data_IF_726532514704
#
_entry.id   IF_726532514704
#
_cell.length_a   1.000
_cell.length_b   1.000
_cell.length_c   1.000
_cell.angle_alpha   90.00
_cell.angle_beta   90.00
_cell.angle_gamma   90.00
#
_symmetry.space_group_name_H-M   'P 1'
#
loop_
_entity.id
_entity.type
_entity.pdbx_description
1 polymer ?
#
# COMPACT_ATOMS: atom_id res chain seq x y z
N UNK A 1 5.13 -0.04 -10.54
CA UNK A 1 5.76 -0.38 -11.05
C UNK A 1 6.55 -1.28 -11.06
N UNK A 2 7.04 -2.22 -12.15
CA UNK A 2 7.98 -3.26 -11.32
C UNK A 2 8.67 -3.84 -12.59
N UNK A 3 10.03 -4.05 -12.42
CA UNK A 3 11.30 -4.19 -13.35
C UNK A 3 11.61 -5.68 -13.47
N UNK A 4 11.69 -6.50 -14.35
CA UNK A 4 12.62 -7.48 -13.90
C UNK A 4 14.05 -7.49 -14.26
N UNK A 5 14.99 -8.55 -14.15
CA UNK A 5 16.42 -8.24 -14.88
C UNK A 5 17.18 -7.95 -16.15
N UNK A 6 16.24 -8.24 -17.11
CA UNK A 6 16.54 -7.83 -18.27
C UNK A 6 16.10 -6.63 -18.64
N UNK A 7 15.48 -5.14 -17.29
CA UNK A 7 15.02 -3.97 -17.46
C UNK A 7 14.12 -4.03 -18.20
N UNK A 8 12.99 -4.70 -18.44
CA UNK A 8 11.82 -4.79 -19.13
C UNK A 8 10.80 -4.22 -17.70
N UNK A 9 9.90 -2.98 -18.07
CA UNK A 9 9.17 -2.76 -16.60
C UNK A 9 7.56 -2.70 -17.24
N UNK A 10 6.99 -3.16 -16.15
CA UNK A 10 5.75 -3.27 -16.06
C UNK A 10 5.00 -2.37 -15.63
N UNK A 11 3.98 -1.30 -15.64
CA UNK A 11 3.53 -0.68 -14.88
C UNK A 11 1.57 -0.64 -15.07
N UNK A 12 1.29 -0.86 -13.56
CA UNK A 12 0.04 -1.21 -13.67
C UNK A 12 -0.47 0.38 -12.60
N UNK A 13 -1.93 0.99 -13.07
CA UNK A 13 -2.07 1.99 -12.28
C UNK A 13 -4.22 1.62 -13.02
N UNK A 14 -4.42 2.52 -12.34
CA UNK A 14 -5.87 3.25 -12.72
C UNK A 14 -6.27 3.66 -14.06
N UNK A 15 -7.23 3.61 -14.62
CA UNK A 15 -7.41 3.70 -15.95
C UNK A 15 -9.46 4.53 -15.69
N UNK A 16 -9.47 5.78 -15.94
CA UNK A 16 -10.97 6.41 -16.25
C UNK A 16 -10.78 6.80 -18.15
N UNK A 17 -11.95 6.13 -19.21
CA UNK A 17 -11.84 6.08 -20.43
C UNK A 17 -12.47 7.56 -20.73
N UNK A 18 -13.12 8.48 -20.14
CA UNK A 18 -14.09 8.88 -19.63
C UNK A 18 -14.07 10.01 -18.60
N UNK A 19 -14.75 11.07 -18.63
CA UNK A 19 -15.25 11.55 -17.03
C UNK A 19 -15.92 11.16 -16.13
N UNK A 20 -16.77 10.24 -16.95
CA UNK A 20 -18.03 9.73 -16.11
C UNK A 20 -17.77 7.87 -15.87
N UNK A 21 -16.69 7.57 -16.71
CA UNK A 21 -16.20 5.97 -16.63
C UNK A 21 -15.92 5.75 -15.31
N UNK A 22 -16.44 4.73 -14.36
CA UNK A 22 -15.50 4.19 -13.18
C UNK A 22 -14.04 3.85 -13.57
N UNK A 23 -12.96 3.74 -12.99
CA UNK A 23 -11.20 3.52 -12.69
C UNK A 23 -12.14 2.23 -13.30
N UNK A 24 -10.69 1.68 -14.26
CA UNK A 24 -10.50 0.12 -13.82
C UNK A 24 -8.84 -0.25 -13.81
N UNK A 25 -8.39 -1.22 -13.42
CA UNK A 25 -7.13 -1.63 -13.42
C UNK A 25 -6.52 -1.96 -15.20
N UNK A 26 -4.80 -1.41 -15.18
CA UNK A 26 -4.68 -1.15 -16.60
C UNK A 26 -3.33 -1.94 -15.93
N UNK A 27 -2.47 -3.01 -16.66
CA UNK A 27 -1.61 -3.44 -17.12
C UNK A 27 -0.69 -3.08 -18.29
N UNK A 28 0.47 -2.39 -18.24
CA UNK A 28 1.05 -2.29 -19.31
C UNK A 28 2.62 -3.03 -19.20
N UNK A 29 2.91 -3.71 -19.72
CA UNK A 29 4.59 -4.00 -20.21
C UNK A 29 5.35 -2.87 -21.45
N UNK A 30 6.61 -2.61 -21.17
CA UNK A 30 7.20 -1.99 -22.20
C UNK A 30 8.98 -2.96 -21.77
N UNK A 31 9.62 -3.19 -23.36
CA UNK A 31 10.77 -3.59 -23.09
C UNK A 31 12.07 -2.32 -22.54
N UNK A 32 13.23 -2.87 -22.63
CA UNK A 32 14.31 -1.83 -22.16
C UNK A 32 14.36 -0.71 -23.18
N UNK A 33 14.09 -0.57 -24.44
CA UNK A 33 13.92 0.01 -25.25
C UNK A 33 12.48 1.24 -25.19
N UNK A 34 11.95 0.99 -24.28
CA UNK A 34 10.38 1.29 -24.31
C UNK A 34 9.36 1.48 -25.16
N UNK A 35 9.99 0.31 -25.71
CA UNK A 35 8.70 -0.72 -26.80
C UNK A 35 7.44 -1.62 -26.07
N UNK A 36 6.09 -1.05 -26.44
CA UNK A 36 5.11 -2.02 -25.54
C UNK A 36 4.92 -3.33 -26.02
N UNK A 37 5.27 -4.41 -25.24
CA UNK A 37 4.80 -5.56 -25.47
C UNK A 37 3.23 -6.32 -24.98
N UNK A 38 2.38 -5.78 -24.56
CA UNK A 38 1.61 -5.91 -23.95
C UNK A 38 0.44 -5.07 -23.01
N UNK A 39 -0.54 -5.09 -23.10
CA UNK A 39 -1.48 -4.37 -22.35
C UNK A 39 -2.80 -5.07 -22.28
N UNK A 40 -2.59 -5.27 -20.94
CA UNK A 40 -4.25 -6.00 -20.43
C UNK A 40 -5.05 -5.22 -19.25
N UNK A 41 -6.53 -4.89 -19.17
CA UNK A 41 -6.86 -4.55 -18.93
C UNK A 41 -8.10 -5.38 -17.73
N UNK A 42 -8.19 -5.11 -16.29
CA UNK A 42 -9.14 -6.28 -15.83
C UNK A 42 -10.16 -5.26 -15.36
N UNK A 43 -11.25 -5.93 -15.55
CA UNK A 43 -12.86 -5.34 -14.82
C UNK A 43 -13.55 -6.88 -14.74
N UNK A 44 -14.22 -7.00 -13.63
CA UNK A 44 -14.99 -7.85 -13.31
C UNK A 44 -16.39 -8.13 -14.27
N UNK A 45 -16.81 -6.97 -14.87
CA UNK A 45 -17.76 -6.82 -15.84
C UNK A 45 -17.77 -5.35 -16.37
N UNK A 46 -17.55 -5.58 -17.78
CA UNK A 46 -17.89 -4.55 -18.97
C UNK A 46 -18.76 -3.66 -18.66
N UNK A 47 -19.66 -3.75 -18.56
CA UNK A 47 -21.48 -3.26 -18.58
C UNK A 47 -21.39 -2.75 -17.09
N UNK A 48 -20.61 -3.29 -16.05
CA UNK A 48 -20.78 -2.55 -14.08
C UNK A 48 -19.73 -1.33 -14.80
N UNK A 49 -20.38 0.11 -13.98
CA UNK A 49 -19.79 1.22 -14.02
C UNK A 49 -19.54 1.15 -12.54
N UNK A 50 -18.27 0.12 -12.08
CA UNK A 50 -18.39 0.23 -10.42
C UNK A 50 -16.63 0.09 -10.69
N UNK A 51 -16.27 0.48 -9.19
CA UNK A 51 -15.04 1.06 -9.11
C UNK A 51 -14.10 -0.08 -8.70
N UNK A 52 -12.61 -0.79 -9.82
CA UNK A 52 -12.20 -1.39 -9.63
C UNK A 52 -11.11 -0.45 -9.04
N UNK A 53 -10.24 -0.59 -7.44
CA UNK A 53 -8.93 -0.46 -7.74
C UNK A 53 -7.89 -0.87 -7.71
N UNK A 54 -6.65 -0.35 -8.38
CA UNK A 54 -5.36 -0.82 -7.81
C UNK A 54 -4.60 -0.63 -7.13
N UNK A 55 -4.28 -1.67 -6.01
CA UNK A 55 -3.31 -1.41 -4.62
C UNK A 55 -2.13 -1.38 -5.34
N UNK A 56 -1.14 -2.58 -4.81
CA UNK A 56 -0.43 -2.50 -5.26
C UNK A 56 0.33 -3.69 -6.26
N UNK A 57 1.66 -3.88 -6.81
CA UNK A 57 2.26 -4.87 -7.84
C UNK A 57 3.65 -5.22 -7.29
N UNK A 58 4.00 -6.37 -7.68
CA UNK A 58 5.11 -7.08 -7.37
C UNK A 58 5.73 -8.32 -8.66
N UNK A 59 6.60 -8.35 -8.32
CA UNK A 59 7.17 -9.48 -10.09
C UNK A 59 8.29 -10.51 -9.77
N UNK A 60 7.99 -11.17 -10.15
CA UNK A 60 9.06 -12.67 -9.16
C UNK A 60 10.93 -12.48 -10.47
N UNK A 61 11.44 -13.76 -9.91
CA UNK A 61 12.53 -13.75 -10.82
C UNK A 61 12.45 -14.13 -12.23
N UNK A 62 11.35 -15.14 -12.71
CA UNK A 62 10.99 -15.47 -13.52
C UNK A 62 10.34 -14.23 -14.51
N UNK A 63 10.32 -13.13 -14.12
CA UNK A 63 9.13 -12.19 -14.50
C UNK A 63 7.73 -12.31 -14.76
N UNK A 64 7.14 -13.01 -13.88
CA UNK A 64 5.62 -12.87 -13.45
C UNK A 64 4.98 -11.89 -12.57
N UNK A 65 4.13 -11.30 -13.18
CA UNK A 65 3.81 -10.28 -12.28
C UNK A 65 2.89 -10.28 -11.41
N UNK A 66 2.70 -9.80 -10.37
CA UNK A 66 1.20 -9.79 -9.27
C UNK A 66 0.84 -8.48 -9.07
N UNK A 67 -0.27 -8.57 -9.15
CA UNK A 67 -1.36 -7.31 -9.11
C UNK A 67 -1.82 -7.65 -7.45
N UNK A 68 -2.24 -6.56 -6.95
CA UNK A 68 -3.46 -6.65 -6.08
C UNK A 68 -3.98 -5.02 -5.71
N UNK A 69 -5.42 -5.35 -5.58
CA UNK A 69 -6.51 -4.36 -5.68
C UNK A 69 -7.94 -4.99 -4.94
N UNK A 70 -8.85 -3.76 -5.54
CA UNK A 70 -10.10 -4.52 -4.97
C UNK A 70 -10.97 -4.63 -6.23
N UNK A 71 -12.17 -5.34 -6.29
CA UNK A 71 -13.09 -5.30 -7.31
C UNK A 71 -14.19 -4.91 -6.60
N UNK A 72 -15.59 -4.36 -7.26
CA UNK A 72 -16.56 -3.83 -6.24
C UNK A 72 -18.05 -4.29 -6.65
N UNK A 73 -18.65 -5.27 -6.36
CA UNK A 73 -19.59 -5.90 -6.66
C UNK A 73 -21.00 -4.81 -7.21
N UNK A 74 -21.84 -4.96 -8.26
CA UNK A 74 -22.32 -4.08 -8.70
C UNK A 74 -24.07 -3.55 -7.32
N UNK A 75 -24.29 -5.36 -7.67
CA UNK A 75 -25.54 -5.71 -7.27
C UNK A 75 -25.60 -5.47 -5.71
N UNK A 76 -24.45 -5.73 -4.82
CA UNK A 76 -24.41 -5.71 -3.84
C UNK A 76 -23.15 -4.12 -3.05
N UNK A 77 -22.65 -3.44 -3.75
CA UNK A 77 -21.84 -2.57 -3.40
C UNK A 77 -20.56 -3.18 -2.82
N UNK A 78 -20.54 -4.09 -2.99
CA UNK A 78 -19.29 -4.82 -1.49
C UNK A 78 -17.86 -4.52 -2.22
N UNK A 79 -16.64 -4.84 -1.60
CA UNK A 79 -15.99 -4.50 -1.62
C UNK A 79 -14.44 -5.97 -1.95
N UNK A 80 -14.56 -6.88 -2.83
CA UNK A 80 -13.41 -8.07 -2.48
C UNK A 80 -12.08 -7.78 -3.23
N UNK A 81 -11.22 -8.37 -2.27
CA UNK A 81 -9.63 -8.42 -2.58
C UNK A 81 -9.37 -9.20 -3.97
N UNK A 82 -9.11 -8.69 -4.68
CA UNK A 82 -8.33 -9.20 -5.87
C UNK A 82 -6.88 -9.25 -6.04
N UNK A 83 -6.57 -10.59 -6.91
CA UNK A 83 -4.85 -10.70 -7.32
C UNK A 83 -5.37 -11.00 -8.40
N UNK A 84 -4.15 -10.68 -9.52
CA UNK A 84 -4.31 -11.31 -10.65
C UNK A 84 -2.51 -11.53 -10.75
N UNK A 85 -1.89 -12.57 -11.71
CA UNK A 85 -0.50 -12.73 -11.97
C UNK A 85 -0.92 -12.92 -13.69
N UNK A 86 0.06 -12.30 -13.97
CA UNK A 86 0.31 -12.41 -15.73
C UNK A 86 1.92 -12.46 -15.83
N UNK A 87 2.01 -13.65 -16.63
CA UNK A 87 3.92 -14.37 -17.34
C UNK A 87 4.24 -12.93 -18.10
N UNK A 88 5.67 -13.39 -18.32
CA UNK A 88 5.95 -12.01 -19.00
C UNK A 88 5.83 -12.19 -20.53
N UNK A 89 5.18 -12.80 -20.74
CA UNK A 89 3.99 -13.21 -21.99
C UNK A 89 2.85 -12.30 -22.43
N UNK A 90 2.45 -11.80 -21.18
CA UNK A 90 1.07 -11.41 -21.04
C UNK A 90 -0.13 -12.11 -20.65
N UNK A 91 0.30 -13.94 -20.73
CA UNK A 91 -0.43 -14.61 -20.52
C UNK A 91 -1.11 -14.47 -18.98
N UNK A 92 -2.60 -14.51 -19.15
CA UNK A 92 -2.93 -14.53 -16.83
C UNK A 92 -2.46 -16.32 -16.85
N UNK A 93 -1.63 -15.73 -15.52
CA UNK A 93 -1.04 -17.84 -14.93
C UNK A 93 -2.07 -17.47 -13.47
N UNK A 94 -3.17 -16.86 -13.53
CA UNK A 94 -4.07 -16.75 -12.29
C UNK A 94 -5.05 -15.85 -11.85
N UNK A 95 -5.93 -15.85 -11.39
CA UNK A 95 -6.86 -14.59 -10.97
C UNK A 95 -7.83 -15.21 -9.87
N UNK A 96 -7.42 -14.61 -8.64
CA UNK A 96 -8.15 -14.96 -7.32
C UNK A 96 -8.58 -13.82 -6.71
N UNK A 97 -10.18 -13.77 -6.31
CA UNK A 97 -11.04 -12.69 -5.63
C UNK A 97 -11.77 -13.64 -4.39
N UNK A 98 -11.75 -12.64 -3.42
CA UNK A 98 -12.80 -13.22 -2.11
C UNK A 98 -13.83 -13.50 -2.10
N UNK A 99 -14.53 -13.33 -2.97
CA UNK A 99 -16.06 -13.47 -2.95
C UNK A 99 -16.55 -14.69 -2.28
N UNK A 100 -15.49 -15.85 -2.03
CA UNK A 100 -16.00 -16.96 -1.49
C UNK A 100 -15.58 -17.13 0.03
N UNK A 101 -15.43 -16.15 0.75
CA UNK A 101 -14.94 -16.40 2.24
C UNK A 101 -16.21 -16.37 3.35
N UNK A 102 -17.07 -15.16 2.64
CA UNK A 102 -18.71 -15.19 4.06
C UNK A 102 -20.12 -15.71 3.65
N UNK A 103 -20.37 -16.84 2.92
CA UNK A 103 -21.76 -17.26 2.48
C UNK A 103 -22.78 -16.59 3.17
N UNK A 104 -22.66 -16.63 4.46
CA UNK A 104 -23.88 -16.48 5.68
C UNK A 104 -23.24 -14.67 6.01
N UNK A 105 -22.95 -14.23 5.64
CA UNK A 105 -22.72 -12.69 6.46
C UNK A 105 -23.67 -11.69 5.62
N UNK A 106 -24.60 -11.20 6.79
CA UNK A 106 -25.33 -10.22 6.28
C UNK A 106 -24.73 -9.01 6.53
N UNK A 107 -24.69 -8.18 6.07
CA UNK A 107 -23.82 -6.55 5.83
C UNK A 107 -23.03 -6.17 4.89
N UNK A 108 -22.52 -5.15 4.70
CA UNK A 108 -21.74 -4.25 3.92
C UNK A 108 -20.09 -4.94 4.47
N UNK A 109 -19.53 -5.33 3.18
CA UNK A 109 -18.03 -6.34 2.80
C UNK A 109 -17.40 -5.33 2.05
N UNK A 110 -16.26 -4.93 2.82
CA UNK A 110 -15.37 -3.76 2.18
C UNK A 110 -13.86 -4.62 2.73
N UNK A 111 -13.43 -5.17 1.51
CA UNK A 111 -11.72 -6.03 1.32
C UNK A 111 -10.94 -5.23 0.48
N UNK A 112 -10.06 -4.30 0.85
CA UNK A 112 -8.87 -4.19 -0.57
C UNK A 112 -7.46 -4.27 -0.03
N UNK A 113 -6.88 -4.74 -1.32
CA UNK A 113 -5.38 -4.80 -1.03
C UNK A 113 -4.65 -3.54 -1.32
N UNK A 114 -3.87 -3.22 -0.95
CA UNK A 114 -3.12 -1.97 -0.71
C UNK A 114 -1.59 -2.24 -1.69
N UNK A 115 -1.25 -3.31 -0.84
CA UNK A 115 0.22 -3.76 -0.88
C UNK A 115 0.62 -4.82 -1.18
N UNK A 116 1.36 -5.54 -1.83
CA UNK A 116 2.08 -6.92 -2.34
C UNK A 116 3.19 -7.36 -2.70
N UNK A 117 3.96 -8.34 -2.16
CA UNK A 117 5.47 -8.94 -1.79
C UNK A 117 5.05 -10.69 -2.40
N UNK A 118 5.84 -10.93 -3.04
CA UNK A 118 6.79 -12.37 -2.48
C UNK A 118 7.62 -13.17 -1.71
N UNK A 119 7.50 -13.68 -0.25
CA UNK A 119 8.31 -14.44 -0.06
C UNK A 119 9.45 -15.18 -0.81
N UNK A 120 10.44 -15.58 -0.26
CA UNK A 120 11.04 -16.48 -1.16
C UNK A 120 11.15 -18.19 -1.37
N UNK A 121 9.75 -18.25 -0.91
CA UNK A 121 8.54 -19.71 -1.84
C UNK A 121 7.77 -19.33 -2.90
N UNK A 122 7.50 -17.83 -3.20
CA UNK A 122 6.39 -17.40 -4.28
C UNK A 122 5.35 -17.28 -3.55
N UNK A 123 4.96 -17.22 -2.58
CA UNK A 123 3.95 -16.88 -1.75
C UNK A 123 3.59 -15.02 -1.62
N UNK A 124 2.34 -15.52 -1.93
CA UNK A 124 1.80 -13.30 -1.89
C UNK A 124 1.38 -13.45 -0.77
N UNK A 125 1.99 -12.26 -0.55
CA UNK A 125 1.67 -11.78 1.18
C UNK A 125 1.32 -9.70 0.55
N UNK A 126 0.03 -9.43 1.19
CA UNK A 126 -0.96 -8.49 1.09
C UNK A 126 -1.23 -7.93 2.21
N UNK A 127 -1.01 -6.42 1.85
CA UNK A 127 -1.42 -5.63 3.16
C UNK A 127 -2.28 -4.70 2.17
N UNK A 128 -4.12 -4.44 3.70
CA UNK A 128 -4.78 -3.81 3.09
C UNK A 128 -5.48 -3.39 4.11
N UNK A 129 -7.04 -3.74 4.15
CA UNK A 129 -7.92 -3.49 4.61
C UNK A 129 -9.19 -4.78 4.39
N UNK A 130 -9.82 -5.29 5.51
CA UNK A 130 -10.80 -6.12 5.59
C UNK A 130 -12.06 -5.24 6.76
N UNK A 131 -13.14 -5.48 5.86
CA UNK A 131 -14.00 -4.80 6.90
C UNK A 131 -14.91 -5.57 6.52
N UNK A 132 -15.54 -6.68 7.35
CA UNK A 132 -17.01 -6.81 7.75
C UNK A 132 -18.24 -6.39 8.78
N UNK A 133 -19.05 -5.97 8.10
CA UNK A 133 -20.31 -5.64 8.94
C UNK A 133 -20.99 -6.26 10.02
N UNK A 134 -20.59 -6.18 12.07
CA UNK A 134 -21.07 -6.49 12.65
C UNK A 134 -21.03 -4.81 13.64
N UNK A 135 -22.15 -4.81 13.77
CA UNK A 135 -22.77 -3.08 14.60
C UNK A 135 -20.85 -2.82 15.68
N UNK A 136 -20.22 -2.04 14.81
CA UNK A 136 -18.80 -1.83 15.48
C UNK A 136 -18.15 -2.62 16.85
N UNK A 137 -16.90 -2.33 16.86
CA UNK A 137 -15.31 -1.88 16.08
C UNK A 137 -14.45 -3.16 15.68
N UNK A 138 -14.04 -3.43 14.66
CA UNK A 138 -12.58 -4.18 14.86
C UNK A 138 -12.83 -4.81 13.56
N UNK A 139 -12.95 -4.80 12.70
CA UNK A 139 -12.87 -5.92 11.56
C UNK A 139 -11.49 -5.95 10.31
N UNK A 140 -10.74 -5.17 10.29
CA UNK A 140 -9.41 -5.20 9.98
C UNK A 140 -8.32 -5.74 10.42
N UNK A 141 -7.74 -6.58 9.73
CA UNK A 141 -6.70 -7.23 9.44
C UNK A 141 -5.58 -6.96 8.11
N UNK A 142 -4.16 -7.02 8.39
CA UNK A 142 -3.56 -7.41 7.37
C UNK A 142 -3.38 -8.66 7.01
N UNK A 143 -3.55 -8.47 5.63
CA UNK A 143 -3.83 -10.01 5.22
C UNK A 143 -2.39 -10.51 5.11
N UNK A 144 -1.55 -11.75 5.73
CA UNK A 144 -0.61 -12.28 5.01
C UNK A 144 -1.07 -13.92 4.67
N UNK A 145 -1.17 -14.57 3.71
CA UNK A 145 -0.50 -15.50 3.47
C UNK A 145 -0.37 -16.34 2.36
N UNK A 146 0.42 -17.88 1.86
CA UNK A 146 0.89 -18.38 1.00
C UNK A 146 -0.60 -19.41 0.97
N UNK A 147 0.13 -20.70 0.86
CA UNK A 147 -0.81 -22.09 0.39
C UNK A 147 -2.45 -22.34 0.85
N UNK A 148 -2.66 -21.94 1.64
CA UNK A 148 -4.30 -22.18 1.87
C UNK A 148 -4.51 -21.16 2.31
N UNK A 149 -5.63 -20.37 1.94
CA UNK A 149 -6.26 -19.38 1.68
C UNK A 149 -6.68 -18.57 3.16
N UNK A 150 -5.75 -17.62 3.50
CA UNK A 150 -5.94 -16.60 4.65
C UNK A 150 -5.71 -16.83 5.74
N UNK A 151 -4.33 -16.26 6.57
CA UNK A 151 -4.70 -15.83 7.95
C UNK A 151 -4.54 -14.31 8.12
N UNK A 152 -5.55 -14.13 9.40
CA UNK A 152 -5.36 -12.52 9.86
C UNK A 152 -4.35 -12.22 10.86
N UNK A 153 -3.56 -11.25 10.44
CA UNK A 153 -2.97 -10.85 11.30
C UNK A 153 -3.26 -9.54 11.93
N UNK A 154 -3.46 -9.45 13.22
CA UNK A 154 -3.62 -7.67 13.89
C UNK A 154 -4.98 -8.08 15.06
N UNK A 155 -5.20 -6.94 15.80
CA UNK A 155 -6.33 -6.77 17.20
C UNK A 155 -7.70 -6.43 16.32
N UNK A 156 -8.64 -7.55 16.38
CA UNK A 156 -9.74 -7.91 15.36
C UNK A 156 -10.80 -6.69 16.61
N UNK A 157 -10.58 -5.75 17.40
CA UNK A 157 -11.12 -4.84 17.84
C UNK A 157 -11.49 -3.42 17.66
N UNK A 158 -9.91 -3.42 16.87
CA UNK A 158 -9.46 -1.93 16.88
C UNK A 158 -9.50 -2.37 15.09
N UNK A 159 -9.10 -0.71 14.68
CA UNK A 159 -9.29 -0.48 12.89
C UNK A 159 -7.75 -0.40 12.56
N UNK A 160 -7.07 -1.71 12.27
CA UNK A 160 -5.93 -1.58 11.61
C UNK A 160 -6.05 -1.58 10.01
N UNK A 161 -5.04 -0.74 9.47
CA UNK A 161 -4.93 -0.39 7.66
C UNK A 161 -3.65 -1.04 7.21
N UNK A 162 -3.17 -2.31 6.89
CA UNK A 162 -1.72 -2.56 6.36
C UNK A 162 -1.62 -1.19 4.83
N UNK A 163 -0.72 -0.75 5.01
CA UNK A 163 -0.15 0.37 3.80
C UNK A 163 0.48 0.00 2.88
N UNK A 164 1.76 -0.90 3.75
CA UNK A 164 2.90 -1.38 3.12
C UNK A 164 3.60 -2.50 3.50
N UNK A 165 4.31 -3.34 2.52
CA UNK A 165 4.67 -4.79 2.84
C UNK A 165 6.05 -4.80 2.27
N UNK A 166 6.92 -5.61 3.17
CA UNK A 166 8.20 -6.10 2.75
C UNK A 166 8.41 -7.30 3.18
N UNK A 167 9.21 -8.01 2.68
CA UNK A 167 9.88 -9.23 3.56
C UNK A 167 11.62 -9.17 3.02
N UNK A 168 12.24 -9.57 4.67
CA UNK A 168 13.75 -10.27 4.93
C UNK A 168 13.98 -11.10 4.06
N UNK A 169 15.40 -11.07 4.08
CA UNK A 169 15.83 -12.65 3.30
C UNK A 169 15.75 -13.86 4.32
N UNK A 170 14.50 -13.83 5.46
CA UNK A 170 14.59 -14.88 6.49
C UNK A 170 13.14 -14.92 6.08
N UNK A 171 12.13 -14.55 5.08
CA UNK A 171 10.88 -14.12 5.02
C UNK A 171 10.08 -13.70 6.16
N UNK A 172 10.92 -12.95 7.18
CA UNK A 172 10.12 -12.35 8.00
C UNK A 172 9.23 -10.65 7.56
N UNK A 173 7.97 -10.82 7.74
CA UNK A 173 7.31 -10.17 7.17
C UNK A 173 7.39 -8.47 7.85
N UNK A 174 7.40 -7.33 6.65
CA UNK A 174 7.51 -5.86 8.50
C UNK A 174 6.36 -5.87 7.20
N UNK A 175 5.33 -4.84 8.64
CA UNK A 175 4.41 -3.78 7.63
C UNK A 175 4.20 -2.87 8.35
N UNK A 176 3.90 -1.74 7.33
CA UNK A 176 3.66 -0.12 7.76
C UNK A 176 2.34 -0.26 7.37
N UNK A 177 1.51 0.79 8.68
CA UNK A 177 0.26 0.60 8.67
C UNK A 177 -0.35 1.59 9.88
N UNK A 178 -1.35 1.61 10.17
CA UNK A 178 -2.37 2.33 10.61
C UNK A 178 -3.22 1.79 12.08
N UNK A 179 -2.52 2.16 12.92
CA UNK A 179 -3.80 1.19 14.11
C UNK A 179 -4.59 2.75 14.36
N UNK A 180 -6.03 2.42 14.35
CA UNK A 180 -6.98 3.32 14.30
C UNK A 180 -8.35 3.50 15.25
N UNK A 181 -8.44 3.99 16.48
CA UNK A 181 -9.47 3.95 16.77
C UNK A 181 -11.06 4.82 16.33
N UNK A 182 -12.32 4.10 16.35
CA UNK A 182 -13.67 5.40 15.81
C UNK A 182 -13.91 6.23 17.19
N UNK A 183 -13.88 7.63 17.13
CA UNK A 183 -14.42 8.63 17.87
C UNK A 183 -15.50 8.92 17.67
N UNK A 184 -16.35 9.44 18.46
CA UNK A 184 -17.41 10.42 18.36
C UNK A 184 -17.23 11.76 18.93
N UNK A 185 -17.43 12.79 18.15
CA UNK A 185 -17.24 13.81 18.20
C UNK A 185 -18.54 14.68 19.76
N UNK A 186 -18.32 15.92 20.32
CA UNK A 186 -19.46 16.64 20.93
C UNK A 186 -20.49 17.09 19.75
N UNK A 187 -20.16 16.93 18.80
CA UNK A 187 -20.92 17.61 17.51
C UNK A 187 -21.76 16.19 16.91
N UNK A 188 -21.68 15.21 17.05
CA UNK A 188 -22.11 14.10 16.01
C UNK A 188 -21.05 13.63 14.93
N UNK A 189 -20.17 14.30 15.05
CA UNK A 189 -18.82 13.71 14.05
C UNK A 189 -18.08 12.67 14.02
N UNK A 190 -18.27 11.69 13.26
CA UNK A 190 -17.49 10.75 13.02
C UNK A 190 -15.57 10.94 13.01
N UNK A 191 -15.06 10.97 13.98
CA UNK A 191 -13.81 11.42 13.35
C UNK A 191 -12.80 9.45 13.79
N UNK A 192 -11.66 9.61 12.78
CA UNK A 192 -10.88 8.61 13.39
C UNK A 192 -9.02 8.98 14.56
N UNK A 193 -9.22 8.30 15.08
CA UNK A 193 -7.76 8.60 15.82
C UNK A 193 -7.03 7.33 15.78
N UNK A 194 -5.80 7.67 15.11
CA UNK A 194 -4.87 6.99 14.54
C UNK A 194 -3.36 7.16 14.62
N UNK A 195 -2.58 6.19 14.61
CA UNK A 195 -1.45 6.74 15.21
C UNK A 195 -0.53 5.45 13.67
N UNK A 196 0.51 6.04 13.38
CA UNK A 196 1.27 4.91 12.27
C UNK A 196 2.20 3.65 13.37
N UNK A 197 2.40 2.35 12.80
CA UNK A 197 2.68 1.37 13.44
C UNK A 197 3.51 0.43 12.01
N UNK A 198 4.68 0.46 12.55
CA UNK A 198 5.54 -0.64 12.11
C UNK A 198 5.41 -1.94 12.94
N UNK A 199 5.19 -3.37 12.57
CA UNK A 199 4.97 -4.77 12.77
C UNK A 199 6.15 -5.77 11.51
N UNK A 200 6.35 -6.26 12.78
CA UNK A 200 7.20 -7.45 12.09
C UNK A 200 6.98 -8.96 12.57
N UNK A 201 6.25 -9.25 11.77
CA UNK A 201 6.17 -11.24 11.92
C UNK A 201 7.43 -11.39 11.54
N UNK A 202 7.35 -13.10 12.06
CA UNK A 202 8.30 -14.50 11.36
C UNK A 202 7.46 -14.96 10.24
N UNK A 203 8.64 -15.79 9.73
CA UNK A 203 7.67 -15.96 8.16
C UNK A 203 6.57 -17.27 8.63
N UNK A 204 6.35 -17.73 9.81
CA UNK A 204 5.29 -18.40 10.40
C UNK A 204 4.12 -17.44 11.13
N UNK A 205 4.43 -16.05 10.86
CA UNK A 205 3.22 -15.52 11.33
C UNK A 205 3.10 -15.05 12.93
N UNK A 206 4.30 -15.04 13.42
CA UNK A 206 4.11 -14.88 14.92
C UNK A 206 4.89 -13.37 15.06
N UNK A 207 4.26 -12.43 15.54
CA UNK A 207 4.27 -11.30 15.99
C UNK A 207 5.98 -11.43 16.64
N UNK A 208 7.14 -10.78 15.75
CA UNK A 208 8.05 -10.43 16.53
C UNK A 208 8.49 -8.96 17.51
N UNK A 209 7.95 -8.19 16.85
CA UNK A 209 8.26 -6.89 17.60
C UNK A 209 6.85 -5.78 16.89
N UNK A 210 6.77 -4.54 17.57
CA UNK A 210 5.65 -3.70 16.75
C UNK A 210 6.43 -2.33 17.51
N UNK A 211 6.16 -1.52 17.05
CA UNK A 211 6.01 -0.21 16.76
C UNK A 211 5.27 1.12 16.54
N UNK A 212 4.66 1.77 17.30
CA UNK A 212 3.85 2.68 17.34
C UNK A 212 4.16 4.09 17.55
N UNK A 213 3.39 5.23 17.03
CA UNK A 213 4.16 6.09 16.88
C UNK A 213 5.42 6.82 15.83
N UNK A 214 5.34 6.24 15.36
CA UNK A 214 7.01 6.70 14.15
C UNK A 214 7.09 7.67 13.98
N UNK A 215 5.79 8.34 13.05
CA UNK A 215 5.97 9.48 12.73
C UNK A 215 5.48 10.40 13.37
N UNK A 216 5.46 10.03 15.21
CA UNK A 216 4.97 11.27 15.73
C UNK A 216 3.83 11.28 16.65
N UNK A 217 3.14 12.11 17.27
CA UNK A 217 1.73 11.39 18.10
C UNK A 217 0.87 11.63 17.50
N UNK A 218 -0.22 11.18 18.22
CA UNK A 218 -1.38 10.95 17.73
C UNK A 218 -2.42 12.07 16.49
N UNK A 219 -2.62 11.09 15.47
CA UNK A 219 -3.44 12.18 14.20
C UNK A 219 -4.72 12.02 14.25
N UNK A 220 -5.47 13.23 14.31
CA UNK A 220 -7.05 13.12 13.99
C UNK A 220 -6.84 13.02 12.30
N UNK A 221 -7.70 12.08 12.13
CA UNK A 221 -8.00 11.91 10.49
C UNK A 221 -9.81 12.00 10.57
N UNK A 222 -9.97 12.94 9.49
CA UNK A 222 -11.49 12.98 9.15
C UNK A 222 -11.71 11.84 8.21
N UNK A 223 -13.07 11.24 8.09
CA UNK A 223 -13.80 10.47 7.15
C UNK A 223 -13.36 10.94 5.83
N UNK A 224 -12.09 10.42 4.59
CA UNK A 224 -11.88 10.59 3.54
C UNK A 224 -10.73 11.54 3.40
N UNK A 225 -10.26 11.96 4.50
CA UNK A 225 -8.85 12.54 4.28
C UNK A 225 -7.59 12.11 4.53
N UNK A 226 -7.82 10.88 4.36
CA UNK A 226 -6.85 9.31 4.60
C UNK A 226 -5.43 9.38 3.43
N UNK A 227 -5.57 11.06 2.80
CA UNK A 227 -4.82 11.00 1.39
C UNK A 227 -3.56 12.58 1.36
N UNK A 228 -3.85 12.96 2.60
CA UNK A 228 -2.53 13.99 2.81
C UNK A 228 -1.53 13.60 3.99
N UNK A 229 -1.89 13.15 4.51
CA UNK A 229 -0.89 12.76 5.97
C UNK A 229 -0.35 11.01 5.38
N UNK A 230 0.20 10.23 4.72
CA UNK A 230 0.70 8.66 4.54
C UNK A 230 1.91 8.84 4.84
N UNK A 231 2.89 7.70 5.53
CA UNK A 231 3.47 6.73 5.24
C UNK A 231 3.17 6.23 3.58
N UNK A 232 4.27 6.13 2.91
CA UNK A 232 3.92 5.55 1.64
C UNK A 232 4.75 4.71 1.08
N UNK A 233 5.87 4.00 1.90
CA UNK A 233 6.79 3.22 0.79
C UNK A 233 7.93 2.48 2.37
N UNK A 234 7.79 1.32 2.39
CA UNK A 234 8.40 0.62 3.14
C UNK A 234 9.48 -0.50 2.42
N UNK A 235 11.22 -0.19 2.62
CA UNK A 235 11.88 -1.05 2.17
C UNK A 235 13.05 -1.78 2.99
N UNK A 236 13.13 -3.17 2.72
CA UNK A 236 14.07 -3.44 3.60
C UNK A 236 15.62 -3.87 2.77
N UNK A 237 16.84 -3.30 3.47
CA UNK A 237 17.91 -3.69 2.84
C UNK A 237 18.50 -5.21 2.72
N UNK A 238 19.90 -5.56 2.44
CA UNK A 238 20.56 -6.65 2.53
C UNK A 238 20.88 -7.06 3.93
N UNK A 239 21.10 -6.10 4.67
CA UNK A 239 21.53 -6.22 6.47
C UNK A 239 19.94 -6.77 7.07
N UNK A 240 18.76 -6.70 6.25
CA UNK A 240 17.35 -6.87 7.45
C UNK A 240 17.19 -5.16 8.01
N UNK A 241 17.98 -4.27 7.66
CA UNK A 241 17.41 -3.01 8.20
C UNK A 241 16.55 -2.46 7.74
N UNK A 242 15.35 -1.78 8.13
CA UNK A 242 14.24 -1.39 7.84
C UNK A 242 14.20 0.23 7.28
N UNK A 243 13.74 0.47 6.44
CA UNK A 243 13.66 1.87 5.91
C UNK A 243 11.96 2.14 5.22
N UNK A 244 11.92 3.23 6.37
CA UNK A 244 10.57 3.83 5.78
C UNK A 244 10.12 5.49 5.89
N UNK A 245 9.21 5.55 4.92
CA UNK A 245 8.95 7.28 4.46
C UNK A 245 7.80 7.76 4.63
N UNK A 246 7.19 8.36 4.78
CA UNK A 246 6.45 9.28 4.99
C UNK A 246 6.10 10.86 5.11
N UNK A 247 5.17 11.80 4.85
CA UNK A 247 5.25 12.87 5.24
C UNK A 247 4.88 13.48 6.35
N UNK A 248 5.29 14.67 7.46
CA UNK A 248 5.06 14.55 8.83
C UNK A 248 4.94 15.86 8.83
N UNK A 249 3.78 16.75 9.71
CA UNK A 249 3.37 18.08 9.52
C UNK A 249 4.01 18.67 10.69
N UNK A 250 4.33 19.59 10.11
CA UNK A 250 5.39 20.43 11.24
C UNK A 250 4.50 21.51 11.33
N UNK A 251 4.25 22.24 13.04
CA UNK A 251 3.81 23.40 13.00
C UNK A 251 4.22 24.36 11.97
N UNK A 252 5.14 24.79 11.92
CA UNK A 252 5.71 25.56 10.92
C UNK A 252 6.45 25.93 9.75
N UNK A 253 6.52 24.67 9.15
CA UNK A 253 6.71 24.61 7.88
C UNK A 253 6.20 23.75 7.07
N UNK A 254 4.55 23.10 7.11
CA UNK A 254 3.65 22.69 6.16
C UNK A 254 4.04 21.08 6.50
N UNK A 255 4.11 19.91 5.48
CA UNK A 255 4.44 18.58 5.34
C UNK A 255 5.82 18.43 5.66
N UNK A 256 6.86 17.92 6.03
CA UNK A 256 7.91 17.62 5.70
C UNK A 256 8.07 16.23 5.52
N UNK A 257 9.18 16.04 4.37
CA UNK A 257 9.25 14.93 4.07
C UNK A 257 10.04 13.72 5.33
N UNK A 258 9.91 12.37 5.65
CA UNK A 258 10.36 12.22 6.81
C UNK A 258 10.87 10.73 6.63
N UNK A 259 12.23 10.33 6.76
CA UNK A 259 12.70 9.37 6.19
C UNK A 259 13.51 8.39 7.28
N UNK A 260 13.69 7.63 7.97
CA UNK A 260 13.93 6.43 9.17
C UNK A 260 14.06 5.19 8.52
N UNK A 261 15.41 5.21 9.55
CA UNK A 261 16.19 3.68 9.24
C UNK A 261 16.07 3.03 10.54
N UNK A 262 15.36 1.69 10.49
CA UNK A 262 15.85 0.77 11.77
C UNK A 262 16.25 -0.56 11.43
N UNK A 263 17.10 -1.04 12.50
CA UNK A 263 18.08 -1.63 12.65
C UNK A 263 16.48 -3.56 12.78
N UNK A 264 16.87 -4.22 11.66
CA UNK A 264 16.19 -5.59 11.90
C UNK A 264 15.59 -5.78 13.65
N UNK A 265 15.76 -5.81 14.70
CA UNK A 265 15.56 -5.37 16.51
C UNK A 265 14.12 -4.22 16.13
N UNK A 266 14.45 -3.66 15.45
CA UNK A 266 13.51 -2.43 15.31
C UNK A 266 14.00 -1.09 16.36
N UNK A 267 15.35 -1.02 16.51
CA UNK A 267 15.97 -0.35 16.76
C UNK A 267 16.42 0.82 15.77
N UNK A 268 15.56 2.33 16.31
CA UNK A 268 16.61 3.19 15.45
C UNK A 268 17.34 3.39 15.57
N UNK A 269 18.19 3.44 13.75
CA UNK A 269 19.56 3.75 14.00
C UNK A 269 20.04 5.44 13.39
N UNK A 270 18.77 5.90 12.52
CA UNK A 270 18.89 7.19 12.53
C UNK A 270 17.23 7.77 11.66
N UNK A 271 16.87 9.16 11.59
CA UNK A 271 15.76 9.89 10.94
C UNK A 271 16.80 10.97 10.28
N UNK A 272 15.74 11.35 9.40
CA UNK A 272 16.41 12.83 8.29
C UNK A 272 14.92 12.90 8.22
N UNK A 273 15.25 14.80 8.10
CA UNK A 273 13.44 15.53 7.75
C UNK A 273 14.12 15.75 6.42
N UNK A 274 13.13 16.18 5.00
CA UNK A 274 13.96 16.73 4.06
C UNK A 274 12.86 17.73 3.94
N UNK A 275 13.06 19.46 3.58
CA UNK A 275 12.03 20.42 3.94
C UNK A 275 12.43 21.62 3.23
N UNK A 276 11.83 22.41 2.18
CA UNK A 276 12.13 23.46 1.98
C UNK A 276 11.85 24.55 2.67
N UNK A 277 12.79 25.36 3.42
CA UNK A 277 12.42 26.29 4.29
C UNK A 277 11.61 27.09 3.56
N UNK A 278 11.57 27.35 2.92
CA UNK A 278 11.11 28.91 1.96
C UNK A 278 9.69 28.73 1.97
N UNK A 279 8.95 27.95 1.57
CA UNK A 279 7.15 28.19 1.31
C UNK A 279 6.28 27.67 1.98
N UNK A 280 6.30 26.92 3.15
CA UNK A 280 5.30 25.95 3.55
C UNK A 280 4.93 24.83 2.71
N UNK A 281 5.84 24.52 2.30
CA UNK A 281 5.67 23.64 0.90
C UNK A 281 5.07 22.35 1.30
N UNK A 282 4.17 21.24 0.67
CA UNK A 282 3.78 20.49 0.74
C UNK A 282 4.18 19.08 0.45
N UNK A 283 5.66 19.49 0.84
CA UNK A 283 5.75 17.79 0.17
C UNK A 283 6.06 16.87 0.93
N UNK A 284 5.63 15.64 -0.42
CA UNK A 284 5.04 14.74 -0.13
C UNK A 284 6.00 13.76 -1.16
N UNK A 285 6.64 12.44 -0.23
CA UNK A 285 7.48 11.57 -0.78
C UNK A 285 6.13 11.08 -2.10
N UNK A 286 6.69 10.03 -3.00
CA UNK A 286 5.50 9.28 -3.43
C UNK A 286 5.92 8.18 -3.80
N UNK A 287 7.40 7.76 -4.12
CA UNK A 287 8.01 6.05 -4.01
C UNK A 287 9.28 6.12 -3.33
N UNK A 288 9.96 4.96 -2.72
CA UNK A 288 11.45 4.65 -2.39
C UNK A 288 11.98 3.28 -2.68
N UNK A 289 13.20 2.96 -3.32
CA UNK A 289 13.58 2.06 -3.80
C UNK A 289 14.95 2.04 -3.05
N UNK A 290 15.72 1.21 -2.97
CA UNK A 290 16.82 0.65 -2.67
C UNK A 290 17.69 0.12 -3.97
N UNK A 291 18.87 0.56 -4.51
CA UNK A 291 19.86 -0.61 -5.55
C UNK A 291 20.81 -1.35 -4.70
N UNK A 292 21.08 -2.39 -5.45
CA UNK A 292 21.95 -3.75 -4.78
C UNK A 292 23.21 -3.03 -3.97
N UNK A 293 23.39 -2.29 -3.67
CA UNK A 293 24.58 -1.25 -2.79
C UNK A 293 24.04 -0.53 -1.20
N UNK A 294 22.42 -0.96 -1.31
CA UNK A 294 21.45 -0.59 -0.43
C UNK A 294 21.63 1.18 -0.01
N UNK A 295 21.64 1.65 -1.39
CA UNK A 295 21.78 3.13 -1.21
C UNK A 295 19.99 3.40 -1.30
N UNK A 296 19.57 4.53 -0.92
CA UNK A 296 18.44 5.01 -0.95
C UNK A 296 17.82 6.23 -1.71
N UNK A 297 17.19 5.80 -2.97
CA UNK A 297 16.35 6.66 -4.07
C UNK A 297 14.86 6.92 -3.43
N UNK A 298 14.61 8.61 -2.97
CA UNK A 298 13.32 8.90 -2.56
C UNK A 298 12.59 9.89 -3.42
N UNK A 299 11.41 9.49 -4.66
CA UNK A 299 10.84 10.78 -5.51
C UNK A 299 10.07 11.06 -4.54
N UNK A 300 9.63 12.65 -5.09
CA UNK A 300 7.68 13.19 -4.22
C UNK A 300 7.73 14.35 -4.98
N UNK A 301 6.52 14.93 -4.67
CA UNK A 301 5.93 15.58 -5.36
C UNK A 301 6.33 17.05 -4.35
N UNK A 302 7.27 18.08 -4.93
CA UNK A 302 6.99 19.48 -3.78
C UNK A 302 6.25 20.56 -4.54
N UNK A 303 5.26 20.87 -3.46
CA UNK A 303 4.44 21.77 -4.48
C UNK A 303 5.22 23.37 -4.18
N UNK A 304 5.62 23.64 -5.26
CA UNK A 304 5.66 24.99 -5.47
C UNK A 304 4.37 25.87 -4.82
N UNK A 305 4.50 26.64 -3.80
CA UNK A 305 3.38 27.71 -3.54
C UNK A 305 3.66 28.91 -4.31
N UNK A 306 2.67 29.13 -5.19
CA UNK A 306 2.42 30.33 -6.36
C UNK A 306 3.22 30.18 -6.58
N UNK A 307 3.34 30.06 -8.12
CA UNK A 307 4.47 30.40 -9.31
C UNK A 307 4.97 32.12 -9.29
N UNK A 308 6.53 31.82 -9.43
CA UNK A 308 7.13 32.56 -9.93
C UNK A 308 8.23 31.91 -10.64
N UNK A 309 8.01 32.24 -12.41
CA UNK A 309 8.59 31.22 -13.42
C UNK A 309 10.12 31.92 -13.04
N UNK A 310 10.91 30.93 -12.66
CA UNK A 310 11.99 30.69 -12.93
C UNK A 310 12.95 29.48 -11.65
N UNK A 311 12.72 28.38 -12.15
CA UNK A 311 13.60 27.28 -11.77
C UNK A 311 13.73 26.08 -11.84
N UNK A 312 14.72 25.50 -13.00
CA UNK A 312 15.22 24.37 -13.06
C UNK A 312 16.76 24.73 -13.48
N UNK A 313 17.60 24.17 -12.40
CA UNK A 313 19.01 23.51 -12.71
C UNK A 313 19.20 22.70 -11.49
#
# INVERSE_FOLDING_TARGET
>A
MAVNNEGSAVIASQICMDEYSQPDILSVQFSPDGALQWSHRFYKDPDSHMQDEFGGMTMDQAGNVYITGHIKDPATLNSYLSTICYTPSGDTCGINISETVYPDTVGDISMMGLDIVLDSRHNRIITGQTHVQDWMPGGNNILVKGRGWYTHWGDPKKGELGIAVAVDSADNVIVLGIDYEYGMSWKSEYFLRGHFVLLKYSAGGALLWSKSHIFGDETYFHKGEYTEKKPIALAVDRKGNIVITGSLKSDSTGNDVCLIKFDPKGNELWRRFYNRPEHGADDRPVSMLLDSLDNIYLVGKTHPGIFDEDDIT
#
